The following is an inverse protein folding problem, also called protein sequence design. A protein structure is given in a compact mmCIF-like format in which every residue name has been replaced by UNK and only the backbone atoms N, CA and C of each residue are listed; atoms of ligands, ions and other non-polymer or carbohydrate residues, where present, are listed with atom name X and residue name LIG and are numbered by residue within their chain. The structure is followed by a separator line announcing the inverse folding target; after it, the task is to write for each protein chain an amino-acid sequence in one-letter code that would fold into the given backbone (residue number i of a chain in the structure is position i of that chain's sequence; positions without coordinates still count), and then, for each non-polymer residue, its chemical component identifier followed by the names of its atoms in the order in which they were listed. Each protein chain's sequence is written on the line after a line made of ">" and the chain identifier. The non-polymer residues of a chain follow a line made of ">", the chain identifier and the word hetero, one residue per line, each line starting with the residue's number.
data_IF_409235923216
#
_entry.id   IF_409235923216
#
_cell.length_a   1.000
_cell.length_b   1.000
_cell.length_c   1.000
_cell.angle_alpha   90.00
_cell.angle_beta   90.00
_cell.angle_gamma   90.00
#
_symmetry.space_group_name_H-M   'P 1'
#
loop_
_entity.id
_entity.type
_entity.pdbx_description
1 polymer ?
#
# COMPACT_ATOMS: atom_id res chain seq x y z
N UNK A 1 39.53 43.27 -2.86
CA UNK A 1 38.10 43.39 -2.35
C UNK A 1 37.40 42.14 -2.56
N UNK A 2 37.46 41.73 -1.07
CA UNK A 2 36.85 40.09 -1.55
C UNK A 2 35.43 40.33 -1.03
N UNK A 3 34.48 40.00 -2.29
CA UNK A 3 33.18 40.12 -1.46
C UNK A 3 32.57 38.34 -1.34
N UNK A 4 32.29 37.97 -0.18
CA UNK A 4 31.69 36.57 0.50
C UNK A 4 30.33 36.56 -0.08
N UNK A 5 30.51 35.23 -0.80
CA UNK A 5 29.09 34.60 -1.36
C UNK A 5 28.52 33.69 0.18
N UNK A 6 27.59 34.39 0.49
CA UNK A 6 26.81 33.37 1.82
C UNK A 6 26.21 32.78 0.93
N UNK A 7 26.46 30.87 1.69
CA UNK A 7 25.66 30.37 1.44
C UNK A 7 24.53 29.85 2.09
N UNK A 8 23.32 30.31 0.75
CA UNK A 8 21.87 29.97 1.34
C UNK A 8 21.60 28.31 1.26
N UNK A 9 22.34 27.01 2.56
CA UNK A 9 21.90 26.23 2.56
C UNK A 9 21.28 25.95 3.71
N UNK A 10 20.18 25.80 4.61
CA UNK A 10 19.62 25.83 5.55
C UNK A 10 18.31 26.05 6.13
N UNK A 11 17.27 25.79 5.37
CA UNK A 11 15.88 25.99 5.93
C UNK A 11 14.72 25.14 5.05
N UNK A 12 15.40 23.90 4.69
CA UNK A 12 13.96 22.86 4.37
C UNK A 12 13.81 21.80 5.21
N UNK A 13 14.00 21.70 6.27
CA UNK A 13 13.42 20.36 7.49
C UNK A 13 13.39 20.60 8.77
N UNK A 14 11.97 21.15 8.05
CA UNK A 14 11.31 21.12 9.53
C UNK A 14 9.61 21.98 9.14
N UNK A 15 8.88 20.86 8.41
CA UNK A 15 7.57 20.98 8.56
C UNK A 15 6.86 19.51 8.11
N UNK A 16 7.46 18.38 8.98
CA UNK A 16 6.90 17.41 8.78
C UNK A 16 6.80 16.66 9.92
N UNK A 17 5.90 17.23 11.14
CA UNK A 17 5.72 16.59 12.29
C UNK A 17 4.45 17.16 13.29
N UNK A 18 3.31 17.65 12.14
CA UNK A 18 2.05 18.03 13.11
C UNK A 18 0.98 17.51 12.10
N UNK A 19 0.55 16.04 12.43
CA UNK A 19 -0.69 15.82 12.30
C UNK A 19 -0.41 14.45 13.09
N UNK A 20 -0.43 14.38 14.13
CA UNK A 20 -1.00 13.35 14.70
C UNK A 20 -1.12 13.48 16.61
N UNK A 21 -2.50 14.83 16.83
CA UNK A 21 -3.05 14.73 17.67
C UNK A 21 -4.35 14.63 17.45
N UNK A 22 -5.62 13.49 17.31
CA UNK A 22 -6.85 13.28 17.27
C UNK A 22 -7.08 13.09 18.96
N UNK A 23 -7.72 14.24 19.73
CA UNK A 23 -8.36 13.38 20.83
C UNK A 23 -9.17 12.69 20.91
N UNK A 24 -9.27 11.51 21.77
CA UNK A 24 -10.21 11.14 21.94
C UNK A 24 -10.97 11.23 23.12
N UNK A 25 -12.08 12.26 22.96
CA UNK A 25 -13.13 12.76 23.88
C UNK A 25 -13.96 11.10 24.61
N UNK A 26 -14.03 10.97 25.84
CA UNK A 26 -14.72 9.69 26.24
C UNK A 26 -16.06 10.37 25.98
N UNK A 27 -17.02 9.43 25.33
CA UNK A 27 -18.20 9.30 25.33
C UNK A 27 -18.89 9.15 26.91
N UNK A 28 -19.22 9.98 27.77
CA UNK A 28 -20.00 9.90 28.53
C UNK A 28 -21.21 9.00 28.19
N UNK A 29 -21.14 8.21 28.64
CA UNK A 29 -22.77 7.15 28.59
C UNK A 29 -23.72 7.61 29.66
N UNK A 30 -24.80 8.19 29.02
CA UNK A 30 -25.87 8.53 30.46
C UNK A 30 -26.84 7.24 30.48
N UNK A 31 -26.61 7.09 31.98
CA UNK A 31 -27.41 5.94 32.08
C UNK A 31 -29.30 6.40 31.99
N UNK A 32 -29.79 5.52 31.29
CA UNK A 32 -31.49 5.51 31.18
C UNK A 32 -31.59 4.62 32.40
N UNK A 33 -32.28 4.85 33.38
CA UNK A 33 -32.95 3.63 34.24
C UNK A 33 -34.14 3.26 33.56
N UNK A 34 -34.97 1.55 33.59
CA UNK A 34 -35.67 1.34 33.21
C UNK A 34 -36.88 1.46 33.81
N UNK A 35 -38.60 1.74 33.18
CA UNK A 35 -39.80 1.78 33.98
C UNK A 35 -39.77 0.12 34.19
N UNK A 36 -40.55 0.16 35.55
CA UNK A 36 -41.03 -1.28 35.26
C UNK A 36 -42.44 -1.17 34.98
N UNK A 37 -42.53 -3.05 34.80
CA UNK A 37 -43.97 -3.62 35.01
C UNK A 37 -44.92 -3.34 34.28
N UNK A 38 -45.57 -4.54 33.64
CA UNK A 38 -46.55 -5.03 33.56
C UNK A 38 -46.92 -6.38 33.01
N UNK A 39 -47.43 -7.34 33.68
CA UNK A 39 -47.61 -8.69 33.23
C UNK A 39 -48.24 -9.08 31.92
N UNK A 40 -48.16 -10.46 31.75
CA UNK A 40 -49.52 -11.36 31.42
C UNK A 40 -49.83 -11.79 29.89
N UNK A 41 -48.95 -12.24 29.65
CA UNK A 41 -49.48 -13.37 28.30
C UNK A 41 -48.98 -14.49 27.71
N UNK A 42 -49.33 -15.59 28.36
CA UNK A 42 -48.65 -16.90 27.64
C UNK A 42 -49.29 -17.63 26.25
N UNK A 43 -49.01 -18.27 25.90
CA UNK A 43 -48.51 -18.25 24.45
C UNK A 43 -49.19 -18.86 23.24
N UNK A 44 -48.30 -18.85 22.15
CA UNK A 44 -48.70 -19.26 20.39
C UNK A 44 -47.70 -20.07 20.00
N UNK A 45 -47.95 -21.16 19.91
CA UNK A 45 -46.78 -22.20 19.52
C UNK A 45 -46.99 -21.20 17.71
N UNK A 46 -45.80 -20.91 17.26
CA UNK A 46 -46.07 -21.32 15.49
C UNK A 46 -44.22 -21.20 15.14
N UNK A 47 -44.03 -22.34 14.71
CA UNK A 47 -42.93 -23.06 14.39
C UNK A 47 -42.38 -21.81 12.90
N UNK A 48 -41.40 -21.43 12.56
CA UNK A 48 -40.51 -20.77 11.18
C UNK A 48 -40.05 -22.48 10.66
N UNK A 49 -40.52 -22.52 9.62
CA UNK A 49 -39.59 -23.37 8.63
C UNK A 49 -38.13 -22.45 8.78
N UNK A 50 -37.01 -24.12 8.74
CA UNK A 50 -35.75 -23.62 8.16
C UNK A 50 -35.01 -23.03 7.02
N UNK A 51 -34.32 -21.94 7.57
CA UNK A 51 -32.80 -21.35 6.97
C UNK A 51 -31.88 -22.09 7.59
N UNK A 52 -31.92 -23.35 6.45
CA UNK A 52 -30.49 -23.89 6.55
C UNK A 52 -29.04 -22.79 6.34
N UNK A 53 -27.93 -22.46 7.01
CA UNK A 53 -27.03 -21.81 6.70
C UNK A 53 -26.34 -20.67 7.36
N UNK A 54 -26.03 -21.99 8.87
CA UNK A 54 -24.59 -21.10 9.85
C UNK A 54 -24.12 -22.49 10.23
N UNK A 55 -22.93 -22.28 9.38
CA UNK A 55 -21.71 -23.06 10.00
C UNK A 55 -21.22 -22.63 11.19
N UNK A 56 -21.71 -23.57 12.60
CA UNK A 56 -20.99 -23.58 13.63
C UNK A 56 -19.90 -24.30 13.34
N UNK A 57 -19.41 -22.75 13.70
CA UNK A 57 -17.69 -23.04 14.26
C UNK A 57 -17.74 -23.99 15.43
N UNK A 58 -17.32 -24.90 15.37
CA UNK A 58 -17.31 -26.08 16.36
C UNK A 58 -16.34 -25.32 17.40
N UNK A 59 -17.24 -25.37 18.42
CA UNK A 59 -16.41 -24.35 19.51
C UNK A 59 -15.14 -25.59 20.43
N UNK A 60 -14.12 -24.38 19.58
CA UNK A 60 -12.86 -25.79 20.28
C UNK A 60 -12.65 -25.83 21.44
N UNK A 61 -12.82 -27.16 21.90
CA UNK A 61 -12.37 -27.28 23.77
C UNK A 61 -11.10 -26.70 24.17
N UNK A 62 -11.32 -25.45 25.14
CA UNK A 62 -10.33 -24.75 25.77
C UNK A 62 -9.75 -25.69 26.60
N UNK A 63 -8.27 -26.53 26.31
CA UNK A 63 -7.15 -27.23 26.68
C UNK A 63 -6.32 -26.34 27.90
N UNK A 64 -6.17 -27.38 28.62
CA UNK A 64 -5.08 -26.57 29.87
C UNK A 64 -3.65 -25.97 28.93
N UNK A 65 -3.28 -26.34 28.13
CA UNK A 65 -1.53 -25.65 27.35
C UNK A 65 -2.50 -24.49 26.61
N UNK A 66 -3.31 -24.63 25.96
CA UNK A 66 -3.87 -23.45 24.90
C UNK A 66 -3.96 -22.28 26.28
N UNK A 67 -4.76 -22.62 26.79
CA UNK A 67 -4.86 -21.48 27.74
C UNK A 67 -4.04 -21.15 28.54
N UNK A 68 -2.99 -21.74 29.13
CA UNK A 68 -1.41 -21.59 29.53
C UNK A 68 -0.66 -20.77 28.94
N UNK A 69 -0.41 -20.87 27.36
CA UNK A 69 -0.15 -20.53 26.58
C UNK A 69 -0.40 -19.39 26.11
N UNK A 70 -1.65 -18.74 25.94
CA UNK A 70 -2.38 -17.22 25.76
C UNK A 70 -2.46 -16.70 27.00
N UNK A 71 -2.42 -17.04 27.85
CA UNK A 71 -2.28 -16.14 29.74
C UNK A 71 -0.52 -15.72 29.61
N UNK A 72 0.11 -16.62 28.93
CA UNK A 72 1.57 -16.17 29.22
C UNK A 72 2.03 -15.32 28.40
N UNK A 73 1.32 -15.54 26.75
CA UNK A 73 1.83 -14.43 25.93
C UNK A 73 0.99 -13.08 26.09
N UNK A 74 -0.05 -13.36 26.58
CA UNK A 74 -0.51 -11.90 27.42
C UNK A 74 0.34 -11.72 28.60
N UNK A 75 0.62 -12.05 29.30
CA UNK A 75 1.45 -11.63 30.89
C UNK A 75 2.56 -10.99 30.22
N UNK A 76 3.16 -11.94 29.66
CA UNK A 76 4.82 -11.29 29.08
C UNK A 76 4.72 -9.87 27.84
N UNK A 77 3.39 -9.95 27.15
CA UNK A 77 3.61 -8.90 26.33
C UNK A 77 3.54 -7.39 27.24
N UNK A 78 2.15 -7.58 28.63
CA UNK A 78 1.99 -6.62 29.12
C UNK A 78 3.31 -5.98 30.35
N UNK A 79 4.23 -7.00 30.35
CA UNK A 79 5.66 -6.59 31.00
C UNK A 79 6.56 -6.10 29.73
N UNK A 80 6.55 -6.26 28.84
CA UNK A 80 7.05 -5.90 27.82
C UNK A 80 8.51 -6.70 27.59
N UNK A 81 8.17 -8.47 27.59
CA UNK A 81 8.91 -9.35 27.09
C UNK A 81 8.20 -9.95 25.82
N UNK A 82 8.12 -9.00 25.01
CA UNK A 82 7.52 -9.08 23.59
C UNK A 82 8.14 -10.45 22.58
N UNK A 83 9.67 -10.93 23.31
CA UNK A 83 10.02 -11.98 22.53
C UNK A 83 9.59 -13.62 22.92
N UNK A 84 9.18 -13.67 24.56
CA UNK A 84 8.54 -14.54 25.26
C UNK A 84 6.98 -14.27 24.73
N UNK A 85 6.38 -12.90 24.19
CA UNK A 85 4.84 -13.06 24.08
C UNK A 85 4.52 -13.46 23.08
N UNK A 86 5.65 -13.45 21.59
CA UNK A 86 5.29 -14.15 20.43
C UNK A 86 5.68 -15.31 19.96
N UNK A 87 6.69 -16.18 20.98
CA UNK A 87 6.56 -17.61 21.32
C UNK A 87 5.39 -18.36 22.17
N UNK A 88 5.45 -17.70 22.64
CA UNK A 88 3.95 -18.33 23.62
C UNK A 88 2.57 -18.35 22.47
N UNK A 89 2.57 -17.04 21.91
CA UNK A 89 1.19 -17.52 21.19
C UNK A 89 1.22 -18.48 19.82
N UNK A 90 2.87 -18.61 19.48
CA UNK A 90 2.79 -19.18 18.29
C UNK A 90 2.63 -20.42 18.71
N UNK A 91 2.90 -21.43 19.94
CA UNK A 91 3.36 -21.90 20.69
C UNK A 91 1.94 -22.97 21.28
N UNK A 92 0.93 -21.71 21.20
CA UNK A 92 -0.44 -21.30 21.17
C UNK A 92 -1.68 -21.84 20.07
N UNK A 93 -0.49 -21.26 19.32
CA UNK A 93 -1.16 -21.31 18.11
C UNK A 93 -1.09 -22.92 17.06
N UNK A 94 -0.56 -24.02 17.71
CA UNK A 94 0.06 -24.94 17.49
C UNK A 94 -1.62 -25.80 18.10
N UNK A 95 -1.55 -25.59 19.10
CA UNK A 95 -2.42 -26.06 19.91
C UNK A 95 -4.20 -26.04 19.51
N UNK A 96 -4.35 -24.88 18.63
CA UNK A 96 -5.88 -24.29 18.35
C UNK A 96 -5.79 -24.13 17.18
N UNK A 97 -7.07 -24.60 16.76
CA UNK A 97 -7.34 -24.12 14.92
C UNK A 97 -8.35 -22.73 14.58
N UNK A 98 -8.00 -21.66 15.48
CA UNK A 98 -8.33 -20.43 15.52
C UNK A 98 -7.02 -19.68 14.65
N UNK A 99 -7.19 -19.21 13.45
CA UNK A 99 -5.99 -18.37 13.32
C UNK A 99 -5.72 -16.73 13.86
N UNK A 100 -6.64 -16.33 14.75
CA UNK A 100 -6.19 -15.36 14.79
C UNK A 100 -5.25 -14.97 16.59
N UNK A 101 -4.67 -16.74 16.72
CA UNK A 101 -4.02 -16.83 17.36
C UNK A 101 -2.39 -16.72 16.82
N UNK A 102 -2.35 -17.30 15.88
CA UNK A 102 -1.43 -17.19 15.21
C UNK A 102 -1.01 -15.43 14.27
N UNK A 103 -2.38 -15.20 14.02
CA UNK A 103 -2.31 -13.58 13.65
C UNK A 103 -1.28 -12.83 14.78
N UNK A 104 -2.43 -13.07 16.12
CA UNK A 104 -1.07 -12.05 17.00
C UNK A 104 0.36 -12.24 17.46
N UNK A 105 0.64 -13.95 17.15
CA UNK A 105 1.99 -14.36 17.46
C UNK A 105 2.97 -13.61 16.14
N UNK A 106 2.21 -13.83 14.82
CA UNK A 106 2.98 -12.49 13.86
C UNK A 106 3.37 -11.31 14.21
N UNK A 107 2.13 -10.86 14.37
CA UNK A 107 2.05 -9.05 14.56
C UNK A 107 3.02 -8.75 15.64
N UNK A 108 2.92 -9.50 17.30
CA UNK A 108 4.09 -9.32 18.12
C UNK A 108 5.22 -9.49 18.30
N UNK A 109 5.33 -10.69 16.73
CA UNK A 109 7.21 -10.68 16.55
C UNK A 109 7.85 -9.54 15.77
N UNK A 110 6.63 -9.24 15.07
CA UNK A 110 7.17 -7.88 13.71
C UNK A 110 7.54 -6.95 14.91
N UNK A 111 6.53 -6.39 15.43
CA UNK A 111 6.63 -5.57 16.74
C UNK A 111 8.27 -5.66 17.43
N UNK A 112 8.37 -7.08 17.72
CA UNK A 112 9.44 -7.44 18.45
C UNK A 112 10.89 -7.35 18.14
N UNK A 113 11.00 -6.75 16.20
CA UNK A 113 11.77 -7.33 15.02
C UNK A 113 12.30 -8.47 15.01
N UNK A 114 11.98 -9.63 15.62
CA UNK A 114 12.15 -11.46 15.83
C UNK A 114 11.66 -12.09 13.94
N UNK A 115 12.73 -11.29 12.92
CA UNK A 115 12.34 -11.95 11.87
C UNK A 115 11.29 -13.18 11.41
N UNK A 116 12.41 -14.21 12.03
CA UNK A 116 12.32 -15.92 12.15
C UNK A 116 11.05 -16.32 12.45
N UNK A 117 10.64 -15.79 13.94
CA UNK A 117 9.23 -16.07 14.49
C UNK A 117 8.54 -15.33 14.15
N UNK A 118 8.48 -14.16 13.43
CA UNK A 118 7.25 -13.92 12.76
C UNK A 118 6.86 -14.70 11.53
N UNK A 119 7.76 -15.18 10.51
CA UNK A 119 7.50 -15.72 9.31
C UNK A 119 7.17 -17.96 9.79
N UNK A 120 7.19 -17.29 10.86
CA UNK A 120 7.32 -19.22 11.77
C UNK A 120 5.27 -19.03 11.97
N UNK A 121 5.05 -18.16 12.53
CA UNK A 121 3.83 -17.47 13.02
C UNK A 121 2.93 -16.88 11.91
N UNK A 122 3.59 -16.44 10.65
CA UNK A 122 2.56 -16.28 9.64
C UNK A 122 2.41 -17.51 8.56
N UNK A 123 3.55 -18.29 8.69
CA UNK A 123 3.45 -19.93 8.24
C UNK A 123 2.18 -20.66 8.87
N UNK A 124 2.00 -20.45 10.51
CA UNK A 124 0.63 -21.01 10.98
C UNK A 124 -0.41 -20.42 10.72
N UNK A 125 -0.18 -19.24 10.18
CA UNK A 125 -1.69 -18.19 9.79
C UNK A 125 -2.48 -18.66 8.76
N UNK A 126 -1.22 -19.00 7.64
CA UNK A 126 -1.73 -19.60 6.26
C UNK A 126 -2.08 -20.86 6.34
N UNK A 127 -1.86 -21.68 7.48
CA UNK A 127 -2.07 -22.88 7.45
C UNK A 127 -3.59 -23.35 7.84
N UNK A 128 -3.64 -22.05 8.86
CA UNK A 128 -4.94 -22.09 9.69
C UNK A 128 -6.18 -21.41 8.92
N UNK A 129 -6.11 -20.37 8.21
CA UNK A 129 -6.63 -19.52 7.09
C UNK A 129 -6.09 -19.84 5.66
N UNK A 130 -6.20 -20.84 4.94
CA UNK A 130 -5.51 -20.84 3.51
C UNK A 130 -6.29 -19.65 2.37
N UNK A 131 -7.19 -19.25 2.81
CA UNK A 131 -8.36 -18.26 2.18
C UNK A 131 -7.61 -16.62 2.50
N UNK A 132 -7.24 -16.80 3.50
CA UNK A 132 -7.39 -15.43 3.86
C UNK A 132 -5.75 -14.61 3.20
N UNK A 133 -6.53 -13.95 2.59
CA UNK A 133 -5.36 -12.54 1.57
C UNK A 133 -4.33 -11.74 2.31
N UNK A 134 -4.87 -11.20 3.59
CA UNK A 134 -4.05 -10.93 4.60
C UNK A 134 -2.34 -11.71 4.94
N UNK A 135 -2.96 -13.16 5.23
CA UNK A 135 -2.26 -13.79 5.64
C UNK A 135 -0.83 -14.27 4.89
N UNK A 136 -1.34 -14.25 4.20
CA UNK A 136 -0.71 -14.50 2.53
C UNK A 136 0.37 -13.71 2.28
N UNK A 137 -0.12 -12.49 2.01
CA UNK A 137 0.52 -10.86 2.08
C UNK A 137 1.51 -11.17 3.25
N UNK A 138 1.37 -10.91 4.62
CA UNK A 138 2.45 -11.00 5.56
C UNK A 138 3.55 -11.89 5.40
N UNK A 139 3.28 -13.48 5.11
CA UNK A 139 3.83 -14.59 4.79
C UNK A 139 4.74 -14.48 3.28
N UNK A 140 4.46 -13.39 2.40
CA UNK A 140 5.18 -13.28 1.09
C UNK A 140 6.02 -11.93 1.53
N UNK A 141 5.66 -11.17 2.51
CA UNK A 141 6.88 -10.14 3.05
C UNK A 141 7.75 -10.44 3.92
N UNK A 142 7.40 -11.73 4.64
CA UNK A 142 8.05 -11.54 6.00
C UNK A 142 9.39 -12.89 4.99
N UNK A 143 8.92 -14.00 3.69
CA UNK A 143 9.67 -14.66 3.59
C UNK A 143 11.01 -13.74 2.77
N UNK A 144 10.31 -12.81 2.12
CA UNK A 144 10.77 -12.17 1.30
C UNK A 144 11.97 -11.03 2.07
N UNK A 145 11.98 -10.72 3.27
CA UNK A 145 12.65 -10.25 4.34
C UNK A 145 13.87 -11.09 4.67
N UNK A 146 13.43 -12.50 5.21
CA UNK A 146 13.73 -13.52 5.75
C UNK A 146 14.87 -14.11 4.58
N UNK A 147 14.94 -13.67 3.48
CA UNK A 147 15.61 -14.41 2.19
C UNK A 147 15.29 -15.64 1.78
N UNK A 148 14.00 -15.81 2.16
CA UNK A 148 12.73 -17.38 1.41
C UNK A 148 12.31 -16.54 0.38
N UNK A 149 12.94 -16.20 -0.66
CA UNK A 149 13.30 -15.84 -2.10
C UNK A 149 11.86 -16.71 -3.13
N UNK A 150 11.98 -17.75 -2.78
CA UNK A 150 10.99 -18.87 -3.47
C UNK A 150 9.38 -18.88 -3.09
N UNK A 151 9.51 -18.77 -1.23
CA UNK A 151 7.77 -18.73 -1.47
C UNK A 151 7.35 -17.38 -0.87
N UNK A 152 7.95 -16.13 -0.98
CA UNK A 152 8.15 -15.37 -1.21
C UNK A 152 6.77 -15.09 -2.20
N UNK A 153 7.52 -15.45 -3.88
CA UNK A 153 7.16 -15.31 -4.99
C UNK A 153 6.33 -16.53 -5.16
N UNK A 154 6.12 -17.45 -4.42
CA UNK A 154 4.80 -18.38 -4.31
C UNK A 154 3.45 -17.35 -3.89
N UNK A 155 3.68 -16.71 -2.68
CA UNK A 155 2.60 -16.22 -2.15
C UNK A 155 1.99 -14.76 -2.94
N UNK A 156 2.81 -14.00 -3.52
CA UNK A 156 2.94 -13.55 -4.31
C UNK A 156 2.22 -13.55 -5.44
N UNK A 157 2.55 -14.57 -5.79
CA UNK A 157 1.59 -14.99 -7.33
C UNK A 157 0.40 -16.02 -6.73
N UNK A 158 -0.30 -16.37 -5.81
CA UNK A 158 -1.33 -16.79 -5.47
C UNK A 158 -2.02 -15.26 -5.43
N UNK A 159 -2.25 -14.37 -4.60
CA UNK A 159 -2.25 -12.71 -4.34
C UNK A 159 -2.79 -12.15 -6.03
N UNK A 160 -1.74 -12.02 -7.18
CA UNK A 160 -2.27 -11.92 -8.27
C UNK A 160 -3.52 -13.10 -8.72
N UNK A 161 -3.56 -14.26 -8.65
CA UNK A 161 -4.49 -15.04 -9.10
C UNK A 161 -5.86 -14.78 -8.10
N UNK A 162 -5.99 -14.47 -6.93
CA UNK A 162 -7.30 -14.49 -6.17
C UNK A 162 -7.79 -12.86 -6.20
N UNK A 163 -6.88 -11.93 -6.09
CA UNK A 163 -7.38 -10.92 -6.12
C UNK A 163 -8.10 -10.33 -8.22
N UNK A 164 -9.79 -10.98 -7.64
CA UNK A 164 -10.22 -10.60 -8.79
C UNK A 164 -10.57 -9.20 -9.49
N UNK A 165 -10.97 -8.44 -8.41
CA UNK A 165 -11.52 -7.51 -8.80
C UNK A 165 -10.90 -6.35 -9.86
N UNK A 166 -9.32 -6.19 -9.73
CA UNK A 166 -8.65 -5.61 -10.63
C UNK A 166 -6.86 -5.83 -10.93
N UNK A 167 -6.88 -6.07 -11.78
CA UNK A 167 -4.87 -6.09 -11.95
C UNK A 167 -4.03 -5.25 -11.51
N UNK A 168 -4.80 -4.54 -12.18
CA UNK A 168 -3.99 -2.99 -11.94
C UNK A 168 -3.60 -2.60 -10.48
N UNK A 169 -5.06 -2.78 -9.24
CA UNK A 169 -4.80 -2.60 -8.20
C UNK A 169 -4.16 -3.81 -7.53
N UNK A 170 -4.04 -4.62 -7.61
CA UNK A 170 -3.14 -5.70 -7.00
C UNK A 170 -2.11 -5.07 -7.34
N UNK A 171 -1.45 -5.04 -8.85
CA UNK A 171 0.12 -4.40 -9.37
C UNK A 171 0.47 -3.30 -8.11
N UNK A 172 -0.59 -2.65 -8.21
CA UNK A 172 -0.21 -1.05 -6.75
C UNK A 172 -0.15 -1.73 -5.55
N UNK A 173 -0.74 -2.34 -5.52
CA UNK A 173 -0.64 -2.84 -3.83
C UNK A 173 0.49 -3.63 -3.43
N UNK A 174 1.09 -4.51 -4.47
CA UNK A 174 2.63 -5.05 -4.77
C UNK A 174 3.38 -4.12 -4.94
N UNK A 175 3.33 -3.31 -5.28
CA UNK A 175 4.45 -2.17 -5.67
C UNK A 175 4.48 -1.57 -4.46
N UNK A 176 3.30 -0.84 -3.81
CA UNK A 176 3.45 -0.55 -1.92
C UNK A 176 4.36 -1.19 -1.26
N UNK A 177 4.21 -2.65 -1.50
CA UNK A 177 4.67 -3.16 -0.11
C UNK A 177 5.88 -3.40 -0.58
N UNK A 178 6.78 -3.59 -2.26
CA UNK A 178 8.03 -3.81 -2.53
C UNK A 178 8.64 -2.79 -2.07
N UNK A 179 8.20 -1.75 -2.98
CA UNK A 179 8.76 0.09 -2.47
C UNK A 179 9.42 0.06 -0.68
N UNK A 180 8.43 -0.49 0.16
CA UNK A 180 9.05 -0.59 1.58
C UNK A 180 10.26 -1.55 1.80
N UNK A 181 10.54 -2.60 0.87
CA UNK A 181 11.36 -3.25 1.44
C UNK A 181 12.84 -2.57 1.33
N UNK A 182 13.34 -2.61 2.50
CA UNK A 182 15.03 -2.16 3.08
C UNK A 182 15.79 -2.45 1.46
N UNK A 183 15.95 -3.95 1.08
CA UNK A 183 16.84 -4.90 0.38
C UNK A 183 16.14 -4.37 -1.30
N UNK A 184 16.33 -3.23 -2.04
CA UNK A 184 15.89 -3.18 -3.00
C UNK A 184 15.68 -3.76 -4.46
N UNK A 185 17.45 -4.06 -4.30
CA UNK A 185 17.18 -5.53 -5.34
C UNK A 185 16.30 -6.90 -5.39
N UNK A 186 16.10 -7.09 -3.99
CA UNK A 186 15.13 -8.04 -4.10
C UNK A 186 13.92 -8.12 -4.29
N UNK A 187 13.61 -6.55 -4.07
CA UNK A 187 12.23 -6.39 -4.32
C UNK A 187 12.23 -6.11 -5.97
N UNK A 188 13.13 -5.97 -6.59
CA UNK A 188 13.12 -5.90 -8.18
C UNK A 188 13.29 -7.38 -8.68
N UNK A 189 13.67 -8.11 -8.39
CA UNK A 189 14.11 -9.68 -8.25
C UNK A 189 12.84 -10.49 -8.61
N UNK A 190 11.75 -9.88 -7.34
CA UNK A 190 10.63 -10.74 -7.10
C UNK A 190 9.84 -9.91 -8.45
N UNK A 191 9.70 -9.12 -8.78
CA UNK A 191 9.08 -8.16 -9.28
C UNK A 191 9.16 -8.78 -10.81
N UNK A 192 10.25 -8.89 -11.24
CA UNK A 192 11.36 -9.64 -12.53
C UNK A 192 10.37 -10.91 -12.73
N UNK A 193 10.22 -11.81 -11.56
CA UNK A 193 9.87 -13.13 -11.89
C UNK A 193 8.48 -13.15 -11.98
N UNK A 194 7.74 -12.10 -11.12
CA UNK A 194 6.15 -11.65 -11.08
C UNK A 194 5.88 -11.62 -12.76
N UNK A 195 6.57 -10.64 -13.55
CA UNK A 195 6.28 -9.92 -14.49
C UNK A 195 6.40 -11.17 -16.02
N UNK A 196 7.66 -11.62 -15.40
CA UNK A 196 7.93 -13.14 -16.28
C UNK A 196 6.60 -14.37 -16.47
N UNK A 197 5.97 -14.46 -15.63
CA UNK A 197 4.54 -15.06 -14.98
C UNK A 197 3.45 -14.75 -16.19
N UNK A 198 4.08 -13.37 -16.44
CA UNK A 198 2.72 -12.77 -17.27
C UNK A 198 3.25 -11.58 -18.42
N UNK A 199 4.29 -12.46 -18.89
CA UNK A 199 5.00 -11.00 -20.46
C UNK A 199 4.36 -10.12 -21.15
N UNK A 200 2.77 -10.29 -21.13
CA UNK A 200 2.17 -9.52 -22.05
C UNK A 200 0.76 -8.92 -21.41
N UNK A 201 1.08 -8.65 -20.12
CA UNK A 201 0.41 -7.52 -19.08
C UNK A 201 0.95 -6.77 -18.95
N UNK A 202 -0.15 -5.53 -19.51
CA UNK A 202 0.83 -4.10 -19.58
C UNK A 202 0.86 -3.25 -18.08
N UNK A 203 -0.39 -4.13 -16.86
CA UNK A 203 -0.23 -3.45 -15.70
C UNK A 203 0.92 -4.09 -14.58
N UNK A 204 1.55 -5.42 -15.00
CA UNK A 204 2.44 -6.07 -14.44
C UNK A 204 4.06 -5.19 -14.87
N UNK A 205 3.92 -4.92 -16.05
CA UNK A 205 5.25 -3.98 -16.59
C UNK A 205 5.10 -2.59 -16.26
N UNK A 206 3.81 -1.98 -15.98
CA UNK A 206 3.72 -0.98 -15.75
C UNK A 206 4.42 -0.54 -13.90
N UNK A 207 4.21 -1.69 -12.62
CA UNK A 207 4.31 -1.49 -11.56
C UNK A 207 5.46 -1.78 -11.79
N UNK A 208 6.55 -2.83 -12.86
CA UNK A 208 7.68 -2.83 -12.19
C UNK A 208 8.61 -1.37 -12.64
N UNK A 209 8.06 -0.51 -13.57
CA UNK A 209 8.62 0.50 -14.52
C UNK A 209 8.61 1.08 -12.97
N UNK A 210 7.35 1.54 -12.61
CA UNK A 210 7.68 1.92 -11.02
C UNK A 210 8.23 1.84 -9.70
N UNK A 211 8.37 0.51 -9.58
CA UNK A 211 9.32 -0.01 -8.36
C UNK A 211 10.66 0.50 -9.03
N UNK A 212 11.17 0.59 -10.26
CA UNK A 212 12.43 0.80 -11.18
C UNK A 212 13.02 2.05 -10.81
N UNK A 213 11.98 3.08 -11.14
CA UNK A 213 11.53 4.59 -10.54
C UNK A 213 11.99 4.64 -9.39
N UNK A 214 11.58 3.94 -8.39
CA UNK A 214 11.94 4.16 -6.64
C UNK A 214 13.01 3.59 -6.71
N UNK A 215 13.39 2.70 -7.11
CA UNK A 215 14.88 2.57 -6.79
C UNK A 215 15.97 2.49 -7.46
N UNK A 216 15.64 4.06 -8.46
CA UNK A 216 16.52 4.89 -9.36
C UNK A 216 17.28 4.13 -10.47
N UNK A 217 16.46 2.80 -10.92
CA UNK A 217 17.27 2.08 -12.24
C UNK A 217 16.78 2.72 -12.74
N UNK A 218 17.06 3.66 -13.82
CA UNK A 218 16.36 4.78 -14.97
C UNK A 218 16.63 2.69 -16.02
N UNK A 219 17.75 3.32 -16.33
CA UNK A 219 17.37 2.09 -17.34
C UNK A 219 16.44 0.47 -17.49
N UNK A 220 16.68 0.43 -16.56
CA UNK A 220 15.50 -0.98 -16.49
C UNK A 220 13.97 0.18 -16.19
N UNK A 221 13.84 1.02 -15.46
CA UNK A 221 12.37 1.95 -15.96
C UNK A 221 12.16 2.29 -17.56
N UNK A 222 13.12 2.44 -18.01
CA UNK A 222 12.85 3.08 -19.61
C UNK A 222 12.16 2.04 -20.46
N UNK A 223 12.91 0.68 -19.83
CA UNK A 223 12.64 -0.66 -21.18
C UNK A 223 11.35 -1.28 -20.57
N UNK A 224 10.76 -1.06 -19.19
CA UNK A 224 9.78 -1.34 -18.70
C UNK A 224 8.50 -0.71 -19.30
N UNK A 225 8.87 0.75 -19.39
CA UNK A 225 7.89 1.52 -19.57
C UNK A 225 7.48 1.54 -21.22
N UNK A 226 8.56 1.23 -21.83
CA UNK A 226 8.38 1.07 -23.21
C UNK A 226 7.89 -0.21 -23.50
N UNK A 227 7.60 -1.18 -22.92
CA UNK A 227 6.96 -2.71 -23.27
C UNK A 227 5.44 -2.36 -22.70
N UNK A 228 5.45 -1.24 -21.88
CA UNK A 228 3.63 -1.12 -21.55
C UNK A 228 3.59 -0.37 -22.87
N UNK A 229 3.95 0.92 -23.69
CA UNK A 229 3.87 1.45 -24.53
C UNK A 229 3.77 0.85 -25.94
N UNK A 230 4.25 -0.45 -25.87
CA UNK A 230 3.92 -1.58 -26.45
C UNK A 230 3.35 -2.18 -26.92
N UNK A 231 2.69 -2.62 -25.38
CA UNK A 231 1.41 -3.42 -25.69
C UNK A 231 0.42 -2.46 -25.32
N UNK A 232 0.28 -1.30 -25.12
CA UNK A 232 -0.95 -0.40 -24.77
C UNK A 232 -0.37 1.10 -24.89
N UNK A 233 -0.40 1.30 -26.25
CA UNK A 233 0.25 2.48 -27.18
C UNK A 233 -0.37 3.80 -26.77
N UNK A 234 -1.94 4.09 -26.22
CA UNK A 234 -2.80 4.64 -25.01
C UNK A 234 -2.78 5.35 -23.98
N UNK A 235 -1.41 4.22 -23.21
CA UNK A 235 -1.39 4.78 -21.80
C UNK A 235 -0.75 5.91 -21.42
N UNK A 236 -1.59 7.07 -21.12
CA UNK A 236 -1.20 8.33 -20.49
C UNK A 236 -0.40 8.34 -19.58
N UNK A 237 -1.05 7.18 -18.75
CA UNK A 237 0.21 7.09 -17.43
C UNK A 237 1.56 6.54 -17.62
N UNK A 238 1.78 5.82 -18.54
CA UNK A 238 3.00 5.73 -18.86
C UNK A 238 3.25 6.41 -19.81
N UNK A 239 2.89 7.19 -20.44
CA UNK A 239 3.48 8.45 -21.31
C UNK A 239 4.20 9.40 -20.16
N UNK A 240 3.22 9.59 -19.51
CA UNK A 240 3.65 10.35 -18.22
C UNK A 240 4.69 9.88 -17.23
N UNK A 241 4.80 8.77 -16.87
CA UNK A 241 6.09 8.05 -16.52
C UNK A 241 7.49 8.26 -17.20
N UNK A 242 7.34 7.69 -18.88
CA UNK A 242 8.27 7.74 -19.24
C UNK A 242 8.98 9.18 -19.59
N UNK A 243 8.10 10.26 -19.67
CA UNK A 243 8.63 11.63 -19.72
C UNK A 243 9.22 12.08 -18.00
N UNK A 244 8.98 11.30 -17.08
CA UNK A 244 9.32 11.57 -16.02
C UNK A 244 10.81 10.86 -15.48
N UNK A 245 11.03 9.84 -16.35
CA UNK A 245 12.28 8.84 -16.34
C UNK A 245 13.61 9.51 -17.10
N UNK A 246 13.38 10.83 -18.08
CA UNK A 246 13.52 11.42 -18.86
C UNK A 246 14.12 12.81 -18.69
N UNK A 247 13.07 13.60 -17.54
CA UNK A 247 13.67 14.17 -16.92
C UNK A 247 14.47 14.00 -15.95
N UNK A 248 14.15 12.76 -15.62
CA UNK A 248 15.29 12.73 -14.11
C UNK A 248 16.71 12.63 -14.09
N UNK A 249 16.82 11.59 -15.81
CA UNK A 249 18.07 11.36 -16.52
C UNK A 249 18.83 12.66 -17.21
N UNK A 250 17.90 13.77 -17.06
CA UNK A 250 18.91 15.06 -17.47
C UNK A 250 18.41 15.36 -19.43
N UNK A 251 16.98 14.28 -20.11
CA UNK A 251 16.83 14.11 -20.95
C UNK A 251 15.89 15.76 -21.24
N UNK A 252 16.15 16.53 -20.58
CA UNK A 252 14.71 17.51 -20.46
C UNK A 252 13.67 17.83 -22.07
N UNK A 253 14.23 18.24 -22.70
CA UNK A 253 14.15 18.36 -24.21
C UNK A 253 12.79 17.65 -24.55
N UNK A 254 13.85 16.26 -24.53
CA UNK A 254 12.78 14.80 -24.97
C UNK A 254 11.69 14.68 -23.98
N UNK A 255 11.51 14.84 -22.64
CA UNK A 255 10.89 14.74 -21.62
C UNK A 255 9.50 15.81 -22.14
N UNK A 256 9.98 17.26 -22.41
CA UNK A 256 9.34 18.02 -22.66
C UNK A 256 7.95 18.31 -24.59
N UNK A 257 9.30 17.80 -25.27
CA UNK A 257 8.55 16.99 -26.30
C UNK A 257 7.52 15.78 -26.36
N UNK A 258 7.85 14.91 -25.37
CA UNK A 258 6.64 13.44 -25.58
C UNK A 258 5.28 13.94 -24.70
N UNK A 259 5.48 14.91 -23.42
CA UNK A 259 4.27 15.48 -23.05
C UNK A 259 3.72 16.36 -24.16
N UNK A 260 3.96 17.34 -24.77
CA UNK A 260 3.45 17.95 -25.49
C UNK A 260 2.93 17.64 -26.67
N UNK A 261 3.46 16.55 -27.56
CA UNK A 261 2.79 15.64 -27.97
C UNK A 261 1.65 14.32 -27.61
N UNK A 262 1.96 13.93 -26.55
CA UNK A 262 0.85 13.35 -25.59
C UNK A 262 -0.29 14.38 -25.02
N UNK A 263 -0.30 15.81 -25.39
CA UNK A 263 -1.39 16.21 -24.67
C UNK A 263 -2.09 16.69 -25.81
N UNK A 264 -1.18 17.00 -27.62
CA UNK A 264 -1.88 17.23 -28.79
C UNK A 264 -2.46 16.06 -29.17
N UNK A 265 -2.52 14.73 -28.62
CA UNK A 265 -3.01 13.61 -29.41
C UNK A 265 -4.03 13.12 -28.09
N UNK A 266 -4.28 13.39 -26.99
CA UNK A 266 -4.99 13.17 -25.83
C UNK A 266 -5.52 14.49 -24.85
N UNK A 267 -6.25 15.29 -25.56
CA UNK A 267 -6.26 16.64 -25.00
C UNK A 267 -7.29 16.45 -23.89
N UNK A 268 -8.31 16.03 -24.19
CA UNK A 268 -9.37 15.70 -23.07
C UNK A 268 -8.56 14.85 -21.72
N UNK A 269 -7.54 14.61 -22.20
CA UNK A 269 -6.57 14.02 -20.39
C UNK A 269 -6.01 15.23 -19.23
N UNK A 270 -6.70 15.51 -18.30
CA UNK A 270 -6.63 16.60 -17.71
C UNK A 270 -5.26 16.12 -16.72
N UNK A 271 -5.46 14.39 -16.75
CA UNK A 271 -4.20 14.04 -15.61
C UNK A 271 -2.39 14.39 -16.50
N UNK A 272 -2.48 14.27 -17.83
CA UNK A 272 -1.40 14.69 -18.82
C UNK A 272 -1.41 15.89 -19.03
N UNK A 273 -2.41 16.40 -19.14
CA UNK A 273 -1.79 18.24 -19.39
C UNK A 273 -1.70 18.40 -17.93
N UNK A 274 -2.31 18.00 -16.91
CA UNK A 274 -2.01 18.72 -15.68
C UNK A 274 -0.43 18.16 -15.31
N UNK A 275 0.43 16.61 -15.72
CA UNK A 275 1.96 16.18 -15.85
C UNK A 275 2.94 17.06 -16.82
N UNK A 276 2.09 17.71 -17.91
CA UNK A 276 2.58 18.08 -18.72
C UNK A 276 3.17 20.01 -18.10
N UNK A 277 2.12 20.27 -17.44
CA UNK A 277 2.33 21.74 -16.76
C UNK A 277 2.99 21.78 -15.82
N UNK A 278 3.56 20.55 -15.11
CA UNK A 278 4.52 20.46 -14.15
C UNK A 278 5.99 19.92 -14.25
N UNK A 279 5.88 19.74 -15.40
CA UNK A 279 7.08 19.66 -16.25
C UNK A 279 7.75 21.11 -16.74
N UNK A 280 7.03 22.03 -17.49
CA UNK A 280 7.16 23.16 -17.92
C UNK A 280 7.73 23.99 -16.68
N UNK A 281 6.95 23.86 -15.33
CA UNK A 281 7.39 24.57 -14.37
C UNK A 281 8.85 24.01 -13.69
N UNK A 282 9.40 22.86 -13.96
CA UNK A 282 10.22 22.21 -13.64
C UNK A 282 11.50 22.77 -14.30
N UNK A 283 10.69 22.85 -15.64
CA UNK A 283 11.80 23.25 -16.58
C UNK A 283 12.16 25.18 -16.60
N UNK A 284 11.66 25.81 -15.84
CA UNK A 284 11.54 26.76 -15.91
C UNK A 284 10.72 28.01 -17.20
N UNK A 285 10.28 26.98 -17.80
CA UNK A 285 8.95 27.55 -18.81
C UNK A 285 7.53 28.15 -18.04
N UNK A 286 7.54 29.50 -17.26
CA UNK A 286 6.12 29.88 -16.63
C UNK A 286 5.31 30.12 -17.45
N UNK A 287 5.40 31.09 -18.78
CA UNK A 287 4.26 31.15 -19.21
C UNK A 287 3.95 30.08 -20.17
N UNK A 288 4.38 29.19 -20.30
CA UNK A 288 3.47 28.12 -20.99
C UNK A 288 2.98 27.12 -19.82
N UNK A 289 3.45 26.99 -18.67
CA UNK A 289 2.98 26.32 -17.69
C UNK A 289 2.16 27.22 -17.15
N UNK A 290 1.63 28.18 -17.18
CA UNK A 290 0.50 29.16 -16.88
C UNK A 290 -0.88 28.82 -17.51
N UNK A 291 -0.12 28.30 -19.20
CA UNK A 291 -1.38 28.80 -20.33
C UNK A 291 -1.98 26.97 -20.22
N UNK A 292 -1.58 25.86 -19.67
CA UNK A 292 -1.66 24.42 -19.33
C UNK A 292 -2.76 25.07 -18.34
N UNK A 293 -2.78 25.07 -17.02
CA UNK A 293 -2.96 25.60 -15.56
C UNK A 293 -4.08 26.13 -16.26
N UNK A 294 -4.16 27.68 -17.30
CA UNK A 294 -5.31 28.04 -17.08
C UNK A 294 -6.51 27.19 -18.12
N UNK A 295 -5.75 26.22 -19.24
CA UNK A 295 -6.66 25.38 -19.77
C UNK A 295 -7.23 24.24 -18.95
N UNK A 296 -6.47 23.61 -18.07
CA UNK A 296 -7.56 22.75 -17.10
C UNK A 296 -8.19 23.18 -16.15
N UNK A 297 -7.98 24.73 -15.84
CA UNK A 297 -9.34 25.28 -15.43
C UNK A 297 -10.72 25.70 -15.80
N UNK A 298 -10.44 25.40 -16.88
CA UNK A 298 -11.80 25.86 -17.87
C UNK A 298 -12.58 24.94 -17.77
N UNK A 299 -11.96 23.40 -17.80
CA UNK A 299 -12.33 22.35 -17.28
C UNK A 299 -12.83 21.81 -16.08
N UNK A 300 -11.69 22.12 -15.38
CA UNK A 300 -12.23 21.85 -13.80
C UNK A 300 -11.72 23.17 -12.58
N UNK A 301 -12.89 24.34 -12.60
CA UNK A 301 -12.81 25.33 -12.00
C UNK A 301 -12.61 25.64 -10.77
N UNK A 302 -13.04 24.13 -10.14
CA UNK A 302 -13.13 23.95 -8.85
C UNK A 302 -11.33 23.36 -8.21
N UNK A 303 -11.01 23.24 -8.85
CA UNK A 303 -9.61 22.37 -9.04
C UNK A 303 -8.29 23.18 -8.10
N UNK A 304 -9.02 22.93 -6.77
CA UNK A 304 -8.09 23.52 -5.81
C UNK A 304 -6.42 23.56 -6.15
N UNK A 305 -5.71 22.58 -6.64
CA UNK A 305 -4.76 22.13 -6.78
C UNK A 305 -3.84 22.82 -7.98
N UNK A 306 -4.69 23.21 -9.04
CA UNK A 306 -4.02 23.92 -9.95
C UNK A 306 -4.51 25.49 -9.78
N UNK A 307 -5.45 25.78 -9.04
CA UNK A 307 -5.48 27.35 -8.54
C UNK A 307 -4.66 27.53 -7.81
N UNK A 308 -4.12 26.81 -6.81
CA UNK A 308 -2.84 27.04 -6.15
C UNK A 308 -1.49 27.03 -6.91
N UNK A 309 -0.88 26.50 -7.68
CA UNK A 309 -0.17 26.19 -8.56
C UNK A 309 0.22 27.29 -9.25
N UNK A 310 -1.18 28.34 -10.26
CA UNK A 310 -0.96 28.65 -10.91
C UNK A 310 -1.27 30.27 -9.65
N UNK A 311 -1.86 29.85 -8.98
CA UNK A 311 -1.29 31.75 -7.98
C UNK A 311 0.44 31.58 -7.41
N UNK A 312 0.62 30.36 -7.18
CA UNK A 312 2.74 30.62 -6.85
C UNK A 312 3.13 30.63 -8.19
N UNK A 313 2.72 30.76 -9.38
CA UNK A 313 3.51 30.75 -10.87
C UNK A 313 2.87 32.73 -10.95
N UNK A 314 2.19 33.23 -10.01
CA UNK A 314 1.79 34.21 -10.37
C UNK A 314 2.32 35.43 -9.60
N UNK A 315 3.25 34.63 -8.35
CA UNK A 315 4.52 35.70 -7.13
C UNK A 315 5.87 35.41 -7.52
N UNK A 316 6.13 34.50 -8.82
CA UNK A 316 7.25 34.46 -9.46
C UNK A 316 7.20 35.39 -10.80
N UNK A 317 6.88 36.02 -11.27
CA UNK A 317 6.69 36.87 -12.44
C UNK A 317 7.12 38.24 -11.65
#
# INVERSE_FOLDING_TARGET
>A
FTTKKLSFCGLAVALLSVLLSACVQPRVVEQRQPPAEAADAEPSADQPTGVAGSGQAEKEELTAPLLYGVLLGEIAGQRGRLDVSGASYLEASRQSNDPRIAERAMKISVYAKQPQLALDAARRWVVLAPENLEARQALAVLALRTGEQQEALQHFEYLLQNNTDNNADTYQALLVLLAREPETQRALDIMAQLVALRPEDPDAHFAYARLAVHAQNWPLAETEVDRVLALRPDSTQALILQAQINLKRGDNELARQQLEAAVKRYPEDSELRLAYARLLVDLDEFDAARAEYRALLKEQPDNGQVVYSLALLSLEA
#
